data_IF_484069393315
#
_entry.id   IF_484069393315
#
_cell.length_a   1.000
_cell.length_b   1.000
_cell.length_c   1.000
_cell.angle_alpha   90.00
_cell.angle_beta   90.00
_cell.angle_gamma   90.00
#
_symmetry.space_group_name_H-M   'P 1'
#
loop_
_entity.id
_entity.type
_entity.pdbx_description
1 polymer ?
#
# COMPACT_ATOMS: atom_id res chain seq x y z
N UNK A 1 -0.15 -29.55 -5.82
CA UNK A 1 0.60 -28.23 -5.37
C UNK A 1 1.97 -28.27 -6.81
N UNK A 2 1.40 -28.08 -7.88
CA UNK A 2 2.58 -28.48 -8.97
C UNK A 2 2.16 -26.89 -9.72
N UNK A 3 2.53 -25.79 -9.26
CA UNK A 3 2.50 -24.71 -10.82
C UNK A 3 3.22 -23.37 -10.22
N UNK A 4 4.33 -23.75 -9.45
CA UNK A 4 5.66 -22.83 -9.21
C UNK A 4 6.54 -22.53 -10.67
N UNK A 5 6.32 -21.76 -11.56
CA UNK A 5 6.89 -21.40 -12.87
C UNK A 5 8.07 -21.42 -12.15
N UNK A 6 9.27 -21.96 -13.32
CA UNK A 6 10.41 -22.00 -13.63
C UNK A 6 11.22 -20.63 -13.80
N UNK A 7 10.25 -19.41 -13.56
CA UNK A 7 10.82 -18.28 -14.19
C UNK A 7 10.35 -17.53 -13.17
N UNK A 8 10.72 -16.02 -13.09
CA UNK A 8 10.38 -14.62 -12.16
C UNK A 8 9.05 -14.60 -12.46
N UNK A 9 8.13 -15.20 -12.47
CA UNK A 9 6.81 -15.30 -12.11
C UNK A 9 6.39 -15.41 -10.89
N UNK A 10 5.37 -14.56 -10.06
CA UNK A 10 5.02 -15.03 -9.31
C UNK A 10 3.26 -14.85 -9.23
N UNK A 11 2.97 -15.93 -9.97
CA UNK A 11 1.63 -15.92 -10.24
C UNK A 11 0.76 -15.89 -9.06
N UNK A 12 -0.40 -15.30 -9.09
CA UNK A 12 -1.96 -15.48 -7.79
C UNK A 12 -2.16 -16.46 -8.16
N UNK A 13 -2.16 -17.30 -6.95
CA UNK A 13 -3.59 -18.17 -6.14
C UNK A 13 -4.29 -18.00 -5.25
N UNK A 14 -4.89 -19.08 -5.53
CA UNK A 14 -6.50 -19.31 -4.92
C UNK A 14 -6.30 -18.23 -3.21
N UNK A 15 -5.19 -18.65 -2.27
CA UNK A 15 -4.70 -17.57 -1.23
C UNK A 15 -4.40 -16.48 -1.36
N UNK A 16 -4.01 -16.08 -2.25
CA UNK A 16 -3.76 -14.90 -2.35
C UNK A 16 -5.28 -13.79 -3.07
N UNK A 17 -6.21 -14.29 -3.63
CA UNK A 17 -7.28 -13.94 -4.22
C UNK A 17 -8.44 -13.82 -2.55
N UNK A 18 -8.23 -14.84 -1.85
CA UNK A 18 -8.73 -14.80 -0.40
C UNK A 18 -8.39 -14.22 0.17
N UNK A 19 -7.36 -13.68 0.45
CA UNK A 19 -6.74 -12.64 1.63
C UNK A 19 -7.02 -10.94 0.58
N UNK A 20 -7.11 -11.60 -0.11
CA UNK A 20 -7.52 -9.78 -1.20
C UNK A 20 -8.89 -9.60 -0.50
N UNK A 21 -9.83 -10.49 -0.79
CA UNK A 21 -11.35 -10.52 -0.18
C UNK A 21 -11.54 -9.70 0.66
N UNK A 22 -10.86 -10.56 1.98
CA UNK A 22 -11.13 -10.34 3.10
C UNK A 22 -10.16 -9.02 3.64
N UNK A 23 -9.17 -8.64 3.21
CA UNK A 23 -8.41 -7.46 3.17
C UNK A 23 -9.49 -6.62 2.48
N UNK A 24 -10.21 -6.58 1.40
CA UNK A 24 -10.51 -5.24 0.73
C UNK A 24 -12.08 -5.54 1.39
N UNK A 25 -12.61 -5.88 2.15
CA UNK A 25 -14.02 -5.82 2.55
C UNK A 25 -13.47 -5.64 4.06
N UNK A 26 -12.63 -5.36 4.77
CA UNK A 26 -12.24 -5.41 5.95
C UNK A 26 -11.98 -3.36 5.97
N UNK A 27 -11.86 -3.28 4.87
CA UNK A 27 -10.89 -1.87 4.92
C UNK A 27 -11.91 -1.20 3.67
N UNK A 28 -13.36 -1.60 2.99
CA UNK A 28 -14.31 -1.36 2.17
C UNK A 28 -13.26 -0.56 1.27
N UNK A 29 -12.06 -1.30 0.56
CA UNK A 29 -11.38 -0.95 -0.66
C UNK A 29 -12.22 -1.29 -1.93
N UNK A 30 -12.47 -0.22 -2.72
CA UNK A 30 -13.49 -0.30 -4.16
C UNK A 30 -12.34 -0.63 -5.13
N UNK A 31 -12.21 -1.98 -5.93
CA UNK A 31 -11.44 -2.67 -6.64
C UNK A 31 -11.49 -1.95 -7.93
N UNK A 32 -10.20 -1.37 -8.51
CA UNK A 32 -10.08 -0.63 -9.53
C UNK A 32 -9.85 1.34 -9.11
N UNK A 33 -10.65 1.27 -8.01
CA UNK A 33 -10.39 2.89 -7.64
C UNK A 33 -9.93 3.25 -6.40
N UNK A 34 -8.77 2.25 -6.19
CA UNK A 34 -7.49 2.69 -4.93
C UNK A 34 -5.78 2.76 -5.67
N UNK A 35 -5.24 3.53 -5.05
CA UNK A 35 -3.51 3.87 -5.29
C UNK A 35 -3.09 3.42 -3.76
N UNK A 36 -2.10 2.24 -4.37
CA UNK A 36 -1.27 2.30 -3.27
C UNK A 36 0.12 2.94 -2.98
N UNK A 37 0.59 3.32 -2.06
CA UNK A 37 1.65 3.86 -1.68
C UNK A 37 2.67 3.32 -0.75
N UNK A 38 3.48 3.36 -1.44
CA UNK A 38 5.08 3.04 -0.37
C UNK A 38 6.21 3.95 -0.34
N UNK A 39 6.08 4.54 0.61
CA UNK A 39 7.66 5.59 0.95
C UNK A 39 8.65 5.07 1.15
N UNK A 40 8.44 3.77 1.48
CA UNK A 40 9.67 3.13 2.36
C UNK A 40 10.38 2.92 0.91
N UNK A 41 11.72 2.81 1.37
CA UNK A 41 13.00 2.27 1.33
C UNK A 41 14.21 1.84 1.83
N UNK A 42 14.53 0.11 1.56
CA UNK A 42 15.89 0.18 2.05
C UNK A 42 17.07 0.85 2.40
N UNK A 43 17.19 1.93 1.34
CA UNK A 43 18.47 2.71 1.74
C UNK A 43 17.43 4.13 1.56
N UNK A 44 17.85 4.95 2.91
CA UNK A 44 17.15 6.76 3.24
C UNK A 44 17.38 7.17 1.83
N UNK A 45 18.34 7.18 1.12
CA UNK A 45 18.97 8.21 0.03
C UNK A 45 18.32 7.51 -0.77
N UNK A 46 17.61 6.76 -1.34
CA UNK A 46 16.34 6.21 -1.69
C UNK A 46 15.29 6.58 -2.15
N UNK A 47 14.83 7.11 -0.70
CA UNK A 47 13.07 7.65 -0.11
C UNK A 47 13.09 8.95 -0.85
N UNK A 48 12.11 8.80 -1.43
CA UNK A 48 12.03 10.31 -1.95
C UNK A 48 11.16 10.73 -0.79
N UNK A 49 10.76 12.16 -0.49
CA UNK A 49 10.67 12.80 0.91
C UNK A 49 9.09 12.62 0.72
N UNK A 50 8.71 12.35 2.33
CA UNK A 50 7.59 12.01 2.73
C UNK A 50 6.25 12.72 2.45
N UNK A 51 6.96 14.11 2.54
CA UNK A 51 5.56 15.59 2.21
C UNK A 51 5.48 15.43 0.73
N UNK A 52 6.28 15.09 -0.34
CA UNK A 52 5.98 14.59 -1.52
C UNK A 52 5.00 14.06 -2.25
N UNK A 53 5.51 12.86 -2.00
CA UNK A 53 4.21 10.77 -1.37
C UNK A 53 3.04 11.75 -1.12
N UNK A 54 2.72 12.39 -0.11
CA UNK A 54 2.21 12.97 0.66
C UNK A 54 1.14 13.95 -0.36
N UNK A 55 1.83 14.89 -1.23
CA UNK A 55 1.40 16.18 -1.56
C UNK A 55 0.98 15.02 -2.84
N UNK A 56 1.46 14.40 -3.97
CA UNK A 56 0.83 13.62 -4.91
C UNK A 56 -0.51 12.56 -4.31
N UNK A 57 -0.32 11.92 -2.85
CA UNK A 57 -1.60 11.28 -3.12
C UNK A 57 -2.88 12.00 -2.32
N UNK A 58 -2.44 13.12 -1.91
CA UNK A 58 -3.56 14.05 -1.43
C UNK A 58 -4.21 14.75 -2.49
N UNK A 59 -4.02 14.91 -3.77
CA UNK A 59 -4.27 15.38 -5.31
C UNK A 59 -5.05 13.93 -5.91
N UNK A 60 -4.90 12.71 -5.49
CA UNK A 60 -5.35 11.50 -6.04
C UNK A 60 -7.31 11.17 -4.79
N UNK A 61 -6.60 11.60 -3.61
CA UNK A 61 -7.69 11.67 -2.64
C UNK A 61 -8.79 12.64 -2.94
N UNK A 62 -8.17 13.44 -3.14
CA UNK A 62 -9.48 14.85 -3.94
C UNK A 62 -9.84 14.52 -4.87
N UNK A 63 -9.64 13.93 -6.26
CA UNK A 63 -9.93 13.33 -7.29
C UNK A 63 -10.96 12.04 -6.36
N UNK A 64 -10.91 11.79 -5.40
CA UNK A 64 -11.52 10.84 -4.99
C UNK A 64 -11.44 9.20 -5.04
N UNK A 65 -9.73 8.87 -5.03
CA UNK A 65 -9.06 8.05 -5.22
C UNK A 65 -9.20 7.61 -3.81
N UNK A 66 -9.19 6.00 -3.00
CA UNK A 66 -8.84 5.65 -1.92
C UNK A 66 -7.02 5.68 -2.18
N UNK A 67 -6.49 6.09 -0.99
CA UNK A 67 -5.23 5.64 -0.32
C UNK A 67 -5.29 4.98 0.06
N UNK A 68 -4.29 3.72 -0.27
CA UNK A 68 -3.34 2.76 0.43
C UNK A 68 -1.95 2.48 0.96
N UNK A 69 -1.88 2.64 2.36
CA UNK A 69 -0.33 2.52 2.38
C UNK A 69 0.18 1.18 2.92
N UNK A 70 1.33 1.23 1.98
CA UNK A 70 1.93 -0.30 2.48
C UNK A 70 3.43 0.18 3.17
N UNK A 71 4.22 -1.07 3.64
CA UNK A 71 5.34 -0.87 4.04
C UNK A 71 5.67 -2.20 5.10
N UNK A 72 7.00 -2.66 5.56
CA UNK A 72 7.39 -3.37 6.32
C UNK A 72 7.08 -2.50 7.59
N UNK A 73 6.95 -3.26 8.90
CA UNK A 73 6.47 -3.16 10.26
C UNK A 73 8.29 -2.27 10.91
N UNK A 74 9.24 -1.79 9.77
CA UNK A 74 10.09 -1.30 10.32
C UNK A 74 9.87 0.25 9.59
N UNK A 75 8.95 0.31 9.15
CA UNK A 75 8.36 1.74 8.39
C UNK A 75 7.28 2.17 9.15
N UNK A 76 6.45 1.98 10.45
CA UNK A 76 5.60 2.11 10.69
C UNK A 76 5.87 3.66 11.10
N UNK A 77 7.14 4.23 11.57
CA UNK A 77 7.43 5.62 11.87
C UNK A 77 7.17 6.96 10.48
N UNK A 78 7.67 6.26 9.54
CA UNK A 78 7.37 6.64 8.13
C UNK A 78 5.53 6.55 7.50
N UNK A 79 5.31 5.99 8.07
CA UNK A 79 3.54 5.74 7.38
C UNK A 79 3.50 6.61 8.21
N UNK A 80 3.70 6.58 9.54
CA UNK A 80 2.97 7.61 10.47
C UNK A 80 2.94 9.22 9.90
N UNK A 81 3.96 9.66 9.75
CA UNK A 81 4.70 11.02 8.99
C UNK A 81 3.94 10.85 7.59
N UNK A 82 3.51 10.31 6.98
CA UNK A 82 3.26 10.15 5.77
C UNK A 82 1.53 10.12 5.56
N UNK A 83 0.98 9.88 6.87
CA UNK A 83 -0.31 9.78 6.92
C UNK A 83 -0.71 11.14 7.72
N UNK A 84 -0.31 11.74 8.46
CA UNK A 84 -0.46 12.74 9.21
C UNK A 84 0.37 14.12 8.06
N UNK A 85 0.72 13.97 7.22
CA UNK A 85 0.84 15.08 6.39
C UNK A 85 -0.17 15.11 5.31
N UNK A 86 -0.83 13.98 4.85
CA UNK A 86 -1.80 13.82 3.78
C UNK A 86 -2.90 14.20 4.40
N UNK A 87 -3.26 14.17 5.45
CA UNK A 87 -4.29 15.03 6.19
C UNK A 87 -5.69 14.77 5.30
N UNK A 88 -5.89 13.67 4.89
CA UNK A 88 -6.83 12.87 3.77
C UNK A 88 -6.96 11.63 4.99
N UNK A 89 -8.40 10.96 4.78
CA UNK A 89 -8.40 9.66 5.31
C UNK A 89 -7.19 8.55 4.08
N UNK A 90 -6.67 7.26 4.79
CA UNK A 90 -5.84 6.61 4.24
C UNK A 90 -6.15 5.44 4.51
N UNK A 91 -6.34 3.93 3.31
CA UNK A 91 -6.05 2.51 4.41
C UNK A 91 -4.52 2.40 5.04
N UNK A 92 -4.06 2.03 6.40
CA UNK A 92 -3.07 2.26 6.49
C UNK A 92 -2.79 0.34 6.64
N UNK A 93 -1.74 -0.13 5.71
CA UNK A 93 -1.34 -1.47 5.44
C UNK A 93 -0.20 -1.36 6.23
N UNK A 94 0.58 -0.85 6.67
CA UNK A 94 1.58 -1.08 6.77
C UNK A 94 2.36 -1.81 7.66
N UNK A 95 3.29 -2.99 7.73
CA UNK A 95 3.15 -4.64 8.44
C UNK A 95 2.05 -5.21 8.54
N UNK A 96 0.79 -4.94 8.35
CA UNK A 96 -0.61 -5.78 7.85
C UNK A 96 -0.51 -6.64 6.86
N UNK A 97 0.03 -6.91 5.84
CA UNK A 97 0.23 -7.77 4.78
C UNK A 97 1.06 -9.08 5.39
N UNK A 98 0.20 -10.25 4.50
CA UNK A 98 1.01 -11.37 4.81
C UNK A 98 2.12 -11.44 4.41
#
# INVERSE_FOLDING_TARGET
YDDWGDYLEFPLGGLDYALWHVLSEEHALDPGRYVVVHPGARMPSRRWPVERFASAARQLADDGWQIVLTGTRAELALAGAFAEQLARPCVNLCGRTP
#
